data_IF_972668328597
#
_entry.id   IF_972668328597
#
_cell.length_a   1.000
_cell.length_b   1.000
_cell.length_c   1.000
_cell.angle_alpha   90.00
_cell.angle_beta   90.00
_cell.angle_gamma   90.00
#
_symmetry.space_group_name_H-M   'P 1'
#
loop_
_entity.id
_entity.type
_entity.pdbx_description
1 polymer ?
#
# COMPACT_ATOMS: atom_id res chain seq x y z
N UNK A 1 72.70 -61.43 40.55
CA UNK A 1 72.43 -59.53 39.68
C UNK A 1 71.38 -60.14 38.81
N UNK A 2 70.04 -59.52 39.67
CA UNK A 2 68.66 -59.55 38.68
C UNK A 2 68.18 -58.14 38.17
N UNK A 3 68.36 -58.31 36.90
CA UNK A 3 67.58 -57.10 36.28
C UNK A 3 66.39 -57.44 36.05
N UNK A 4 65.45 -56.28 36.65
CA UNK A 4 64.34 -56.02 36.77
C UNK A 4 63.75 -55.21 34.92
N UNK A 5 62.69 -55.90 34.57
CA UNK A 5 62.46 -55.08 33.05
C UNK A 5 60.67 -54.48 33.18
N UNK A 6 61.06 -52.55 33.88
CA UNK A 6 59.76 -52.45 33.94
C UNK A 6 58.84 -52.02 32.66
N UNK A 7 57.95 -52.74 32.26
CA UNK A 7 57.09 -52.56 31.20
C UNK A 7 56.32 -51.32 31.62
N UNK A 8 56.73 -50.35 31.12
CA UNK A 8 55.24 -49.34 30.34
C UNK A 8 54.86 -49.51 29.64
N UNK A 9 52.55 -49.76 29.90
CA UNK A 9 52.03 -49.69 29.03
C UNK A 9 51.41 -48.23 29.10
N UNK A 10 51.26 -47.83 27.22
CA UNK A 10 50.82 -46.80 27.41
C UNK A 10 49.30 -46.30 26.98
N UNK A 11 48.51 -45.88 27.63
CA UNK A 11 47.19 -45.88 27.57
C UNK A 11 46.94 -44.41 26.61
N UNK A 12 46.74 -45.20 25.39
CA UNK A 12 46.17 -44.22 24.40
C UNK A 12 44.43 -43.46 25.07
N UNK A 13 44.44 -42.62 24.77
CA UNK A 13 42.83 -42.31 25.15
C UNK A 13 42.10 -41.58 23.90
N UNK A 14 41.67 -42.56 23.19
CA UNK A 14 40.80 -42.12 22.11
C UNK A 14 39.71 -41.03 22.37
N UNK A 15 40.31 -40.28 22.27
CA UNK A 15 38.99 -38.88 22.41
C UNK A 15 38.38 -39.03 21.40
N UNK A 16 37.31 -39.38 21.10
CA UNK A 16 35.56 -39.24 19.92
C UNK A 16 35.61 -37.89 20.16
N UNK A 17 35.84 -37.40 19.50
CA UNK A 17 35.08 -36.08 18.69
C UNK A 17 33.72 -36.29 18.33
N UNK A 18 32.96 -35.57 19.16
CA UNK A 18 31.60 -35.58 18.88
C UNK A 18 31.59 -34.72 18.05
N UNK A 19 31.80 -34.64 16.51
CA UNK A 19 31.36 -33.47 16.03
C UNK A 19 30.06 -33.28 15.63
N UNK A 20 29.02 -32.88 16.59
CA UNK A 20 28.08 -32.18 16.45
C UNK A 20 27.61 -31.81 15.35
N UNK A 21 26.50 -32.74 14.41
CA UNK A 21 25.62 -32.06 13.33
C UNK A 21 25.40 -30.75 13.38
N UNK A 22 26.00 -29.80 13.08
CA UNK A 22 25.84 -27.93 12.81
C UNK A 22 24.35 -28.50 11.88
N UNK A 23 23.34 -27.59 12.23
CA UNK A 23 22.67 -27.22 12.22
C UNK A 23 22.52 -26.81 10.78
N UNK A 24 21.88 -27.33 9.36
CA UNK A 24 21.89 -26.74 8.25
C UNK A 24 21.94 -25.13 8.02
N UNK A 25 22.63 -25.22 7.76
CA UNK A 25 22.74 -23.49 7.69
C UNK A 25 21.17 -22.93 7.24
N UNK A 26 20.46 -21.99 7.91
CA UNK A 26 19.59 -21.64 7.94
C UNK A 26 19.73 -21.08 6.16
N UNK A 27 18.74 -20.93 5.32
CA UNK A 27 18.26 -20.47 3.89
C UNK A 27 17.47 -18.98 4.60
N UNK A 28 17.29 -18.14 4.12
CA UNK A 28 16.41 -17.24 4.02
C UNK A 28 15.54 -16.78 2.33
N UNK A 29 14.62 -16.15 3.05
CA UNK A 29 13.57 -16.55 2.00
C UNK A 29 12.90 -15.03 1.64
N UNK A 30 13.04 -14.54 0.15
CA UNK A 30 12.55 -13.37 -0.10
C UNK A 30 11.44 -13.66 -0.69
N UNK A 31 10.25 -13.20 -0.90
CA UNK A 31 9.21 -12.72 -2.09
C UNK A 31 8.70 -11.53 -2.52
N UNK A 32 8.22 -11.43 -3.56
CA UNK A 32 8.14 -10.41 -4.10
C UNK A 32 6.60 -10.57 -4.82
N UNK A 33 5.27 -9.79 -4.12
CA UNK A 33 3.76 -9.25 -4.30
C UNK A 33 3.75 -7.87 -3.92
N UNK A 34 4.22 -7.48 -5.21
CA UNK A 34 3.78 -5.60 -5.74
C UNK A 34 2.72 -5.72 -7.14
N UNK A 35 1.60 -6.08 -7.05
CA UNK A 35 1.09 -5.99 -8.31
C UNK A 35 0.58 -4.39 -8.59
N UNK A 36 0.41 -3.75 -8.01
CA UNK A 36 0.43 -2.05 -7.92
C UNK A 36 1.72 -1.22 -8.83
N UNK A 37 2.78 -1.96 -8.73
CA UNK A 37 4.12 -1.60 -9.05
C UNK A 37 4.30 -2.01 -10.57
N UNK A 38 4.73 -1.55 -11.86
CA UNK A 38 4.95 -2.03 -13.28
C UNK A 38 6.36 -2.89 -13.42
N UNK A 39 6.61 -3.71 -12.52
CA UNK A 39 8.09 -4.41 -12.44
C UNK A 39 7.76 -5.25 -14.00
N UNK A 40 7.05 -5.05 -14.54
CA UNK A 40 7.34 -5.59 -16.01
C UNK A 40 6.65 -7.39 -15.87
N UNK A 41 7.55 -7.74 -17.31
CA UNK A 41 7.13 -9.40 -17.33
C UNK A 41 7.29 -10.28 -15.93
N UNK A 42 7.02 -11.41 -16.44
CA UNK A 42 7.07 -12.03 -15.35
C UNK A 42 8.47 -12.43 -14.86
N UNK A 43 9.34 -12.59 -15.78
CA UNK A 43 11.00 -12.91 -15.67
C UNK A 43 12.05 -11.88 -15.56
N UNK A 44 11.25 -10.57 -15.77
CA UNK A 44 12.10 -9.51 -14.91
C UNK A 44 11.60 -9.48 -13.52
N UNK A 45 10.54 -9.85 -13.27
CA UNK A 45 10.10 -9.83 -11.92
C UNK A 45 10.75 -10.62 -11.10
N UNK A 46 11.07 -11.74 -11.54
CA UNK A 46 11.99 -12.84 -10.46
C UNK A 46 13.40 -12.32 -10.89
N UNK A 47 13.81 -11.73 -11.89
CA UNK A 47 15.43 -11.02 -11.93
C UNK A 47 15.48 -10.26 -10.85
N UNK A 48 14.43 -8.74 -10.59
CA UNK A 48 14.60 -8.36 -9.77
C UNK A 48 14.57 -8.46 -7.89
N UNK A 49 13.49 -9.53 -7.85
CA UNK A 49 13.71 -10.60 -6.67
C UNK A 49 15.09 -11.20 -6.25
N UNK A 50 15.87 -11.89 -7.75
CA UNK A 50 17.05 -12.84 -7.26
C UNK A 50 17.70 -11.55 -6.87
N UNK A 51 17.98 -10.44 -7.69
CA UNK A 51 18.77 -9.39 -7.35
C UNK A 51 19.34 -8.87 -5.99
N UNK A 52 17.82 -8.88 -5.35
CA UNK A 52 17.92 -8.52 -4.18
C UNK A 52 17.72 -9.32 -3.42
N UNK A 53 17.83 -10.64 -3.32
CA UNK A 53 18.25 -11.59 -2.89
C UNK A 53 19.88 -11.77 -2.58
N UNK A 54 19.95 -11.28 -3.79
CA UNK A 54 22.08 -11.83 -3.95
C UNK A 54 22.44 -10.35 -3.05
N UNK A 55 21.51 -9.54 -2.90
CA UNK A 55 22.26 -8.33 -2.14
C UNK A 55 22.16 -8.63 -0.74
N UNK A 56 21.07 -9.16 0.03
CA UNK A 56 20.82 -9.28 0.86
C UNK A 56 22.12 -10.41 1.80
N UNK A 57 22.07 -11.68 0.76
CA UNK A 57 22.94 -12.85 1.02
C UNK A 57 24.55 -12.25 0.75
N UNK A 58 24.59 -11.22 0.26
CA UNK A 58 26.05 -10.29 0.16
C UNK A 58 26.26 -9.43 1.55
N UNK A 59 25.28 -9.20 2.09
CA UNK A 59 25.49 -8.51 3.39
C UNK A 59 25.52 -9.29 4.36
N UNK A 60 24.52 -9.85 4.69
CA UNK A 60 24.39 -11.14 6.01
C UNK A 60 25.37 -12.10 6.15
N UNK A 61 25.28 -13.04 4.66
CA UNK A 61 26.68 -14.16 4.47
C UNK A 61 25.71 -15.37 4.59
N UNK A 62 24.31 -15.19 4.63
CA UNK A 62 23.37 -16.63 4.74
C UNK A 62 22.40 -16.17 2.99
N UNK A 63 22.36 -17.39 3.00
CA UNK A 63 22.29 -18.32 1.66
C UNK A 63 20.51 -17.91 1.60
N UNK A 64 20.11 -16.93 0.38
CA UNK A 64 18.98 -16.06 0.51
C UNK A 64 18.12 -16.62 -1.15
N UNK A 65 17.55 -17.16 -0.58
CA UNK A 65 16.10 -17.59 -2.33
C UNK A 65 15.26 -16.55 -2.31
N UNK A 66 15.09 -16.57 -3.48
CA UNK A 66 14.07 -15.79 -4.04
C UNK A 66 12.61 -16.04 -4.73
N UNK A 67 11.61 -15.88 -4.70
CA UNK A 67 10.63 -16.20 -5.43
C UNK A 67 9.38 -14.90 -5.19
N UNK A 68 8.69 -14.93 -7.08
CA UNK A 68 7.81 -14.02 -7.47
C UNK A 68 6.02 -15.13 -6.80
N UNK A 69 5.50 -14.21 -6.29
CA UNK A 69 3.80 -14.49 -5.59
C UNK A 69 2.80 -14.00 -6.45
N UNK A 70 2.05 -14.77 -6.78
CA UNK A 70 0.28 -13.72 -7.24
C UNK A 70 -0.55 -13.38 -6.27
N UNK A 71 -0.49 -13.91 -4.52
CA UNK A 71 -1.21 -13.36 -3.87
C UNK A 71 -0.31 -13.35 -2.50
N UNK A 72 -0.90 -12.63 -1.36
CA UNK A 72 -0.55 -12.80 0.01
C UNK A 72 -0.57 -14.02 0.63
N UNK A 73 -1.63 -14.91 0.33
CA UNK A 73 -1.61 -16.13 1.24
C UNK A 73 -0.90 -17.00 0.87
N UNK A 74 -0.24 -17.22 -0.23
CA UNK A 74 0.56 -18.09 -0.52
C UNK A 74 2.09 -17.58 0.15
N UNK A 75 2.23 -16.47 0.31
CA UNK A 75 3.76 -15.95 0.90
C UNK A 75 3.52 -16.29 2.53
N UNK A 76 2.44 -16.20 2.92
CA UNK A 76 1.96 -16.48 4.73
C UNK A 76 2.09 -18.61 4.36
N UNK A 77 1.34 -19.23 3.52
CA UNK A 77 1.73 -20.68 3.29
C UNK A 77 3.31 -21.39 3.57
N UNK A 78 3.99 -20.52 2.74
CA UNK A 78 5.47 -20.80 2.26
C UNK A 78 6.49 -20.63 3.33
N UNK A 79 5.53 -19.31 4.39
CA UNK A 79 6.82 -19.05 5.96
C UNK A 79 7.98 -17.98 5.13
N UNK A 80 7.36 -17.54 4.38
CA UNK A 80 8.45 -16.51 3.82
C UNK A 80 9.24 -15.44 4.51
N UNK A 81 10.30 -15.26 4.78
CA UNK A 81 11.02 -13.88 5.81
C UNK A 81 10.62 -12.77 5.97
N UNK A 82 11.04 -12.66 4.55
CA UNK A 82 10.82 -10.83 4.14
C UNK A 82 10.27 -11.20 2.93
N UNK A 83 9.59 -10.07 2.35
CA UNK A 83 8.72 -9.83 1.33
C UNK A 83 8.62 -8.35 0.94
N UNK A 84 8.76 -7.65 -0.24
CA UNK A 84 8.21 -7.01 -0.64
C UNK A 84 6.85 -6.79 -1.18
N UNK A 85 6.18 -6.28 -0.73
CA UNK A 85 4.61 -6.20 -0.52
C UNK A 85 3.79 -4.36 -0.78
N UNK A 86 2.90 -4.49 -1.66
CA UNK A 86 2.07 -3.41 -1.84
C UNK A 86 1.71 -3.00 -0.82
N UNK A 87 1.47 -1.77 -0.93
CA UNK A 87 0.91 -0.46 0.37
C UNK A 87 -0.12 -1.13 1.24
N UNK A 88 -1.47 -1.79 0.63
CA UNK A 88 -2.26 -1.76 1.34
C UNK A 88 -2.37 -3.19 1.91
N UNK A 89 -1.20 -4.16 1.63
CA UNK A 89 -0.83 -5.18 2.52
C UNK A 89 -0.14 -5.01 3.44
N UNK A 90 1.59 -4.00 3.35
CA UNK A 90 1.62 -3.49 4.80
C UNK A 90 0.70 -2.52 5.51
N UNK A 91 0.12 -1.48 4.91
CA UNK A 91 -1.25 -1.17 5.78
C UNK A 91 -2.30 -1.60 6.98
N UNK A 92 -2.68 -3.00 6.19
CA UNK A 92 -3.38 -3.83 6.83
C UNK A 92 -3.21 -4.81 7.88
N UNK A 93 -1.62 -5.59 7.20
CA UNK A 93 -0.97 -6.05 8.40
C UNK A 93 -0.35 -5.51 9.81
N UNK A 94 -0.27 -4.82 10.64
CA UNK A 94 0.22 -4.49 11.16
C UNK A 94 1.49 -4.83 12.65
N UNK A 95 0.97 -6.12 12.60
CA UNK A 95 2.66 -7.29 12.97
C UNK A 95 3.34 -7.69 11.92
N UNK A 96 3.47 -6.92 11.08
CA UNK A 96 4.77 -7.50 10.40
C UNK A 96 5.62 -5.94 10.36
N UNK A 97 6.83 -6.21 10.60
CA UNK A 97 8.06 -5.17 10.75
C UNK A 97 8.53 -4.25 9.65
N UNK A 98 8.30 -3.41 9.15
CA UNK A 98 8.48 -2.80 7.86
C UNK A 98 10.06 -2.20 8.09
N UNK A 99 10.85 -2.86 7.06
CA UNK A 99 12.05 -2.76 6.91
C UNK A 99 12.76 -1.56 5.96
N UNK A 100 11.86 -1.14 5.14
CA UNK A 100 12.23 -0.32 4.26
C UNK A 100 11.18 0.16 3.11
N UNK A 101 10.71 1.21 2.43
CA UNK A 101 10.57 1.57 2.09
C UNK A 101 10.65 1.64 0.63
N UNK A 102 10.03 1.45 -0.43
CA UNK A 102 10.66 1.62 -2.23
C UNK A 102 10.63 2.93 -2.70
N UNK A 103 11.25 3.54 -3.18
CA UNK A 103 11.46 4.71 -4.32
C UNK A 103 10.73 4.38 -5.74
N UNK A 104 9.51 5.07 -5.66
CA UNK A 104 9.10 4.64 -7.58
C UNK A 104 9.20 6.63 -7.82
N UNK A 105 10.01 6.79 -9.04
CA UNK A 105 10.64 8.10 -9.42
C UNK A 105 10.95 8.90 -8.12
N UNK A 106 12.01 8.45 -7.56
CA UNK A 106 12.51 8.81 -6.52
C UNK A 106 11.72 9.18 -4.73
N UNK A 107 10.40 9.03 -4.97
CA UNK A 107 9.23 9.05 -4.15
C UNK A 107 8.83 8.03 -3.20
N UNK A 108 8.88 8.27 -1.93
CA UNK A 108 7.88 7.08 -0.92
C UNK A 108 6.66 6.67 -1.05
N UNK A 109 5.86 7.98 -2.22
CA UNK A 109 4.39 7.83 -1.76
C UNK A 109 4.19 8.27 -3.45
N UNK A 110 2.71 7.72 -3.94
CA UNK A 110 2.52 7.65 -5.74
C UNK A 110 1.11 8.82 -5.31
N UNK A 111 1.05 9.52 -5.98
CA UNK A 111 -0.33 10.20 -7.31
C UNK A 111 -1.22 9.14 -7.45
N UNK A 112 -2.74 8.96 -7.33
CA UNK A 112 -3.49 8.09 -8.16
C UNK A 112 -4.48 8.83 -8.49
N UNK A 113 -5.26 8.65 -9.20
CA UNK A 113 -6.59 9.36 -9.94
C UNK A 113 -6.95 8.29 -10.72
N UNK A 114 -8.53 8.53 -10.19
CA UNK A 114 -9.31 7.74 -11.41
C UNK A 114 -9.17 8.34 -12.71
N UNK A 115 -9.24 7.17 -13.71
CA UNK A 115 -9.17 7.45 -15.46
C UNK A 115 -10.31 6.92 -16.27
N UNK A 116 -10.88 7.16 -17.30
CA UNK A 116 -11.96 6.62 -17.88
C UNK A 116 -11.85 6.85 -19.30
N UNK A 117 -12.66 6.12 -20.06
CA UNK A 117 -12.17 5.44 -21.50
C UNK A 117 -13.04 6.76 -22.44
N UNK A 118 -14.14 7.30 -21.23
CA UNK A 118 -15.19 8.00 -22.07
C UNK A 118 -15.66 8.94 -20.79
N UNK A 119 -16.29 9.58 -20.84
CA UNK A 119 -16.58 10.65 -20.00
C UNK A 119 -15.47 11.52 -19.53
N UNK A 120 -16.12 12.78 -19.05
CA UNK A 120 -15.28 13.53 -18.18
C UNK A 120 -15.12 13.98 -16.99
N UNK A 121 -16.71 13.53 -16.10
CA UNK A 121 -16.75 13.38 -15.03
C UNK A 121 -17.14 12.71 -14.24
N UNK A 122 -17.45 12.24 -12.88
CA UNK A 122 -17.99 11.36 -12.18
C UNK A 122 -19.64 10.89 -12.36
N UNK A 123 -20.30 11.93 -12.94
CA UNK A 123 -21.31 11.25 -13.20
C UNK A 123 -21.82 10.47 -14.35
N UNK A 124 -21.18 10.58 -15.86
CA UNK A 124 -20.73 9.75 -16.61
C UNK A 124 -20.41 8.59 -16.17
N UNK A 125 -20.34 8.53 -14.88
CA UNK A 125 -19.19 6.59 -14.39
C UNK A 125 -20.68 6.35 -13.70
N UNK A 126 -21.68 6.86 -13.06
CA UNK A 126 -22.42 6.38 -12.64
C UNK A 126 -23.02 4.85 -13.53
N UNK A 127 -23.18 4.14 -13.19
CA UNK A 127 -23.74 2.76 -13.41
C UNK A 127 -22.44 2.05 -14.60
N UNK A 128 -21.51 2.13 -14.33
CA UNK A 128 -20.28 1.34 -15.33
C UNK A 128 -19.04 0.63 -14.59
N UNK A 129 -18.66 0.32 -15.36
CA UNK A 129 -17.72 -0.46 -14.58
C UNK A 129 -16.53 -0.05 -14.12
N UNK A 130 -16.26 -0.49 -12.55
CA UNK A 130 -14.80 -0.09 -12.95
C UNK A 130 -13.42 -1.25 -12.50
N UNK A 131 -12.39 -0.78 -13.15
CA UNK A 131 -11.66 -2.20 -12.86
C UNK A 131 -10.46 -1.47 -11.95
N UNK A 132 -9.93 -1.96 -11.35
CA UNK A 132 -8.60 -1.65 -9.97
C UNK A 132 -7.46 -3.05 -9.91
N UNK A 133 -6.41 -3.01 -9.72
CA UNK A 133 -5.17 -3.82 -8.88
C UNK A 133 -5.93 -4.55 -7.79
N UNK A 134 -6.03 -5.84 -7.83
CA UNK A 134 -6.43 -6.98 -6.85
C UNK A 134 -5.29 -7.20 -5.83
N UNK A 135 -5.17 -6.75 -5.00
CA UNK A 135 -4.06 -7.18 -3.95
C UNK A 135 -4.28 -8.31 -2.74
N UNK A 136 -5.85 -8.35 -2.88
CA UNK A 136 -6.44 -9.23 -1.49
C UNK A 136 -5.75 -8.83 0.08
N UNK A 137 -5.57 -7.55 -0.47
CA UNK A 137 -5.27 -6.85 1.11
C UNK A 137 -6.38 -5.65 1.39
N UNK A 138 -7.43 -5.91 1.95
CA UNK A 138 -8.80 -5.17 1.74
C UNK A 138 -9.36 -4.10 0.80
N UNK A 139 -9.24 -4.92 -0.79
CA UNK A 139 -8.81 -4.51 -1.93
C UNK A 139 -10.76 -3.44 -1.73
N UNK A 140 -11.73 -3.75 -0.67
CA UNK A 140 -13.20 -3.06 -1.08
C UNK A 140 -13.10 -1.49 -0.35
N UNK A 141 -12.29 -1.77 0.80
CA UNK A 141 -11.99 -0.65 1.91
C UNK A 141 -10.39 0.09 0.68
N UNK A 142 -9.76 -0.37 0.20
CA UNK A 142 -8.93 0.84 -0.70
C UNK A 142 -9.54 1.07 -1.81
N UNK A 143 -10.60 0.76 -2.63
CA UNK A 143 -11.45 1.19 -3.62
C UNK A 143 -12.74 2.60 -3.12
N UNK A 144 -13.17 1.89 -2.08
CA UNK A 144 -14.39 2.97 -1.71
C UNK A 144 -13.59 3.43 -0.62
N UNK A 145 -12.73 3.24 0.25
CA UNK A 145 -12.66 4.73 1.22
C UNK A 145 -11.52 5.21 0.71
N UNK A 146 -10.36 4.30 0.46
CA UNK A 146 -9.15 4.71 0.37
C UNK A 146 -8.85 5.82 -0.98
N UNK A 147 -9.62 5.74 -2.42
CA UNK A 147 -9.44 5.83 -3.56
C UNK A 147 -10.99 6.77 -3.78
N UNK A 148 -11.95 5.78 -3.67
CA UNK A 148 -13.45 7.58 -3.46
C UNK A 148 -13.76 7.91 -2.80
N UNK A 149 -12.90 7.34 -1.63
CA UNK A 149 -13.16 8.20 -0.33
C UNK A 149 -14.26 8.40 0.64
N UNK A 150 -14.88 7.74 0.16
CA UNK A 150 -16.28 7.59 0.66
C UNK A 150 -17.42 8.56 -0.12
N UNK A 151 -17.16 9.20 -1.33
CA UNK A 151 -18.10 10.18 -1.78
C UNK A 151 -18.91 9.41 -2.31
N UNK A 152 -18.84 8.33 -2.88
CA UNK A 152 -19.84 7.53 -3.59
C UNK A 152 -20.11 6.72 -3.21
N UNK A 153 -21.84 5.99 -3.18
CA UNK A 153 -22.62 5.02 -2.42
C UNK A 153 -21.67 3.38 -3.02
N UNK A 154 -22.07 2.70 -2.46
CA UNK A 154 -21.67 1.28 -3.41
C UNK A 154 -21.94 0.90 -4.09
N UNK A 155 -22.60 1.50 -4.81
CA UNK A 155 -23.84 1.13 -5.90
C UNK A 155 -23.56 1.99 -7.24
N UNK A 156 -22.64 3.03 -6.91
CA UNK A 156 -22.40 4.02 -7.87
C UNK A 156 -22.19 3.14 -8.96
N UNK A 157 -20.90 2.62 -8.95
CA UNK A 157 -20.32 1.44 -10.41
C UNK A 157 -21.26 0.46 -9.98
N UNK A 158 -22.24 -0.14 -11.67
CA UNK A 158 -22.39 -1.51 -11.65
C UNK A 158 -21.44 -2.98 -11.27
N UNK A 159 -20.57 -2.45 -11.36
CA UNK A 159 -19.48 -3.35 -11.25
C UNK A 159 -18.00 -3.25 -10.78
N UNK A 160 -17.62 -3.92 -10.38
CA UNK A 160 -15.64 -3.93 -9.66
C UNK A 160 -14.98 -5.33 -10.44
N UNK A 161 -14.00 -5.02 -11.26
CA UNK A 161 -13.28 -5.89 -12.02
C UNK A 161 -11.60 -5.89 -11.10
N UNK A 162 -11.28 -6.32 -10.34
CA UNK A 162 -10.30 -6.67 -9.42
C UNK A 162 -9.09 -7.76 -10.91
N UNK A 163 -8.01 -6.51 -11.41
CA UNK A 163 -6.87 -7.61 -11.97
C UNK A 163 -5.62 -8.01 -11.16
N UNK A 164 -4.96 -8.95 -12.20
CA UNK A 164 -3.67 -9.48 -11.14
C UNK A 164 -2.79 -8.25 -11.22
N UNK A 165 -2.65 -7.44 -11.97
CA UNK A 165 -1.27 -6.26 -11.82
C UNK A 165 -1.94 -5.04 -12.64
N UNK A 166 -1.12 -3.93 -12.46
CA UNK A 166 -1.39 -2.59 -13.03
C UNK A 166 -1.82 -2.54 -14.32
N UNK A 167 -1.16 -3.35 -15.08
CA UNK A 167 -1.14 -3.56 -16.91
C UNK A 167 -2.31 -3.95 -17.40
N UNK A 168 -2.85 -5.09 -16.52
CA UNK A 168 -4.49 -5.90 -16.70
C UNK A 168 -5.27 -4.46 -16.62
N UNK A 169 -5.35 -4.05 -15.46
CA UNK A 169 -6.14 -2.90 -15.02
C UNK A 169 -6.27 -2.08 -15.56
N UNK A 170 -5.28 -1.51 -16.02
CA UNK A 170 -5.37 -0.49 -17.22
C UNK A 170 -6.00 -0.95 -18.77
N UNK A 171 -5.58 -2.44 -19.02
CA UNK A 171 -5.74 -2.60 -20.54
C UNK A 171 -7.23 -3.20 -20.39
N UNK A 172 -7.73 -3.14 -19.21
CA UNK A 172 -9.11 -3.49 -19.15
C UNK A 172 -10.29 -2.62 -19.74
N UNK A 173 -9.66 -0.83 -19.73
CA UNK A 173 -10.32 -0.46 -20.14
C UNK A 173 -9.68 0.60 -21.24
N UNK A 174 -8.52 0.60 -21.79
CA UNK A 174 -7.99 1.11 -22.51
C UNK A 174 -7.93 0.46 -24.01
N UNK A 175 -7.67 -0.94 -23.64
CA UNK A 175 -7.75 -1.95 -25.02
C UNK A 175 -8.98 -2.73 -25.09
N UNK A 176 -9.29 -3.90 -23.95
CA UNK A 176 -10.53 -4.56 -23.89
C UNK A 176 -11.80 -4.04 -23.91
N UNK A 177 -12.27 -2.22 -23.49
CA UNK A 177 -13.53 -1.38 -23.27
C UNK A 177 -14.21 -2.83 -22.45
N UNK A 178 -13.70 -3.62 -21.77
CA UNK A 178 -14.45 -4.22 -20.37
C UNK A 178 -14.89 -3.47 -19.82
N UNK A 179 -14.44 -2.49 -18.97
CA UNK A 179 -14.46 -1.88 -18.07
C UNK A 179 -14.11 -0.11 -18.35
N UNK A 180 -15.10 0.84 -18.11
CA UNK A 180 -15.20 2.21 -18.19
C UNK A 180 -14.20 3.33 -17.56
N UNK A 181 -13.84 2.37 -16.11
CA UNK A 181 -13.23 3.67 -15.34
C UNK A 181 -11.93 2.48 -14.84
N UNK A 182 -10.76 2.97 -14.19
CA UNK A 182 -9.10 2.77 -13.63
C UNK A 182 -8.93 3.64 -12.67
N UNK A 183 -8.30 2.69 -11.66
CA UNK A 183 -7.51 3.57 -10.48
C UNK A 183 -6.60 3.00 -11.18
N UNK A 184 -5.47 4.22 -11.22
CA UNK A 184 -4.04 4.02 -11.56
C UNK A 184 -3.05 5.23 -11.10
N UNK A 185 -2.04 5.31 -10.66
CA UNK A 185 -0.57 5.86 -10.36
C UNK A 185 -0.74 7.17 -11.98
N UNK A 186 -0.71 8.21 -11.04
CA UNK A 186 -0.42 9.37 -12.21
C UNK A 186 0.73 8.97 -13.13
N UNK A 187 0.35 9.10 -14.63
CA UNK A 187 1.06 8.69 -15.70
C UNK A 187 1.39 7.34 -16.24
N UNK A 188 0.52 6.28 -15.44
CA UNK A 188 0.39 5.26 -15.81
C UNK A 188 -0.72 4.32 -16.71
N UNK A 189 -1.72 5.28 -16.90
CA UNK A 189 -3.06 4.98 -17.78
C UNK A 189 -3.04 5.95 -18.68
N UNK A 190 -2.14 5.96 -19.55
CA UNK A 190 -1.88 6.77 -20.90
C UNK A 190 -3.28 6.45 -22.19
N UNK A 191 -3.57 7.43 -22.49
CA UNK A 191 -4.47 7.34 -23.58
C UNK A 191 -5.90 7.32 -22.71
N UNK A 192 -5.56 7.54 -21.49
CA UNK A 192 -7.46 7.64 -20.87
C UNK A 192 -7.24 8.87 -20.26
N UNK A 193 -8.57 9.44 -20.24
CA UNK A 193 -9.25 10.90 -19.30
C UNK A 193 -9.32 10.74 -17.94
N UNK A 194 -8.10 11.63 -17.02
CA UNK A 194 -8.07 11.75 -15.78
C UNK A 194 -9.55 12.20 -15.39
N UNK A 195 -10.26 11.59 -14.44
CA UNK A 195 -11.67 12.39 -13.99
C UNK A 195 -11.01 12.97 -12.88
N UNK A 196 -10.81 12.16 -11.99
CA UNK A 196 -10.11 12.98 -10.79
C UNK A 196 -8.79 12.25 -9.80
N UNK A 197 -8.40 13.41 -9.01
CA UNK A 197 -6.85 13.14 -8.67
C UNK A 197 -7.55 12.62 -6.95
N UNK A 198 -7.17 11.42 -6.53
CA UNK A 198 -6.90 10.57 -4.96
C UNK A 198 -6.36 11.48 -4.21
N UNK A 199 -6.25 10.54 -2.96
CA UNK A 199 -4.96 11.41 -1.86
C UNK A 199 -4.07 10.43 -2.26
N UNK A 200 -2.49 10.46 -2.06
CA UNK A 200 -1.43 9.80 -2.10
C UNK A 200 -1.50 8.68 -1.53
N UNK A 201 -1.06 7.57 -2.46
CA UNK A 201 -0.67 6.17 -1.48
C UNK A 201 0.76 5.85 -1.77
N UNK A 202 1.28 5.24 -0.38
CA UNK A 202 2.60 4.87 -0.27
C UNK A 202 3.28 3.73 -1.11
N UNK A 203 4.56 4.15 -1.36
CA UNK A 203 4.96 2.96 -2.42
C UNK A 203 4.80 1.55 -1.52
N UNK A 204 5.37 0.31 -2.10
CA UNK A 204 5.51 -0.90 -1.87
C UNK A 204 6.50 -0.58 -0.24
N UNK A 205 6.81 -1.23 0.00
CA UNK A 205 7.04 -2.14 1.56
C UNK A 205 8.05 -3.10 1.65
N UNK A 206 9.38 -3.15 2.08
CA UNK A 206 9.83 -4.19 2.12
C UNK A 206 9.47 -4.81 3.78
N UNK A 207 9.00 -6.12 4.06
CA UNK A 207 8.36 -6.59 5.47
C UNK A 207 9.44 -7.91 5.83
N UNK A 208 9.28 -7.84 7.20
CA UNK A 208 10.21 -9.12 8.05
C UNK A 208 8.53 -9.70 8.21
N UNK A 209 7.59 -11.02 7.91
CA UNK A 209 6.28 -11.38 8.09
C UNK A 209 6.90 -12.08 9.39
N UNK A 210 7.46 -12.16 10.22
CA UNK A 210 7.34 -12.78 11.61
C UNK A 210 8.09 -13.98 11.57
N UNK A 211 9.12 -14.23 11.34
CA UNK A 211 9.72 -15.38 10.99
C UNK A 211 10.78 -15.36 12.36
N UNK A 212 10.95 -16.89 12.47
CA UNK A 212 12.27 -16.50 14.56
C UNK A 212 13.38 -16.44 13.76
N UNK A 213 13.90 -14.89 13.30
CA UNK A 213 14.91 -14.65 12.77
C UNK A 213 15.70 -14.07 14.23
N UNK A 214 16.88 -13.78 14.30
CA UNK A 214 17.78 -13.04 15.68
C UNK A 214 17.31 -12.00 15.22
N UNK A 215 17.55 -10.94 15.60
CA UNK A 215 16.80 -9.80 15.29
C UNK A 215 17.90 -8.81 14.46
N UNK A 216 19.26 -8.85 15.00
CA UNK A 216 20.49 -8.40 14.23
C UNK A 216 20.65 -9.02 12.82
N UNK A 217 20.08 -9.99 12.12
CA UNK A 217 20.04 -10.93 11.07
C UNK A 217 19.05 -9.91 10.43
N UNK A 218 17.88 -9.75 10.80
CA UNK A 218 16.66 -8.80 10.33
C UNK A 218 17.33 -7.51 9.89
N UNK A 219 18.03 -7.04 11.11
CA UNK A 219 18.58 -5.55 10.96
C UNK A 219 19.28 -5.35 9.84
N UNK A 220 20.52 -6.55 9.42
CA UNK A 220 21.22 -6.70 8.56
C UNK A 220 20.32 -6.70 7.13
N UNK A 221 19.58 -7.64 7.20
CA UNK A 221 18.75 -7.06 5.99
C UNK A 221 18.13 -5.78 5.75
N UNK A 222 17.49 -5.07 6.76
CA UNK A 222 17.04 -4.18 6.57
C UNK A 222 18.15 -2.89 5.50
N UNK A 223 19.69 -3.23 6.35
CA UNK A 223 20.43 -2.15 6.29
C UNK A 223 20.69 -2.88 4.30
N UNK A 224 20.58 -4.02 4.25
CA UNK A 224 21.02 -4.48 3.02
C UNK A 224 19.81 -3.78 1.88
N UNK A 225 18.72 -4.32 2.09
CA UNK A 225 17.68 -3.21 1.18
C UNK A 225 17.50 -2.01 1.28
N UNK A 226 17.82 -1.00 2.47
CA UNK A 226 17.85 0.08 2.21
C UNK A 226 19.59 0.54 1.27
N UNK A 227 20.77 0.09 0.89
CA UNK A 227 21.80 0.29 0.25
C UNK A 227 21.09 -0.72 -1.21
N UNK A 228 20.50 -1.17 -1.52
CA UNK A 228 20.00 -1.71 -2.70
C UNK A 228 19.76 -0.75 -3.66
N UNK A 229 20.56 -0.62 -4.94
CA UNK A 229 20.28 0.61 -5.94
C UNK A 229 19.28 -0.67 -6.64
N UNK A 230 17.95 -0.86 -6.72
CA UNK A 230 17.21 -2.08 -7.63
C UNK A 230 17.65 -1.71 -9.10
N UNK A 231 17.11 -1.68 -10.00
CA UNK A 231 16.54 -1.19 -11.12
C UNK A 231 14.72 -1.30 -11.68
N UNK A 232 14.67 -0.77 -12.41
CA UNK A 232 12.81 -0.87 -13.03
C UNK A 232 12.57 -0.21 -12.12
N UNK A 233 11.25 -0.20 -12.32
CA UNK A 233 10.15 0.74 -11.13
C UNK A 233 10.84 1.30 -9.73
N UNK A 234 11.32 0.02 -9.18
CA UNK A 234 11.56 0.56 -7.87
C UNK A 234 12.97 0.79 -7.90
N UNK A 235 12.92 2.23 -8.17
CA UNK A 235 14.68 2.42 -8.21
C UNK A 235 15.86 2.54 -7.10
N UNK A 236 15.23 1.96 -5.57
CA UNK A 236 15.88 2.15 -4.56
C UNK A 236 15.29 1.86 -3.42
N UNK A 237 15.51 2.25 -2.01
CA UNK A 237 14.79 1.90 -0.76
C UNK A 237 15.34 3.24 0.12
N UNK A 238 14.48 3.70 1.21
CA UNK A 238 14.59 4.16 2.17
C UNK A 238 14.51 3.37 3.36
N UNK A 239 15.10 4.57 4.27
CA UNK A 239 14.86 3.84 6.04
C UNK A 239 12.96 3.61 5.74
N UNK A 240 13.13 2.60 6.81
CA UNK A 240 11.06 2.56 7.55
C UNK A 240 10.57 3.54 8.05
N UNK A 241 9.50 4.19 7.28
CA UNK A 241 9.15 4.99 7.91
C UNK A 241 7.22 4.70 7.99
N UNK A 242 7.03 4.34 9.04
CA UNK A 242 5.27 3.54 9.11
C UNK A 242 4.16 4.51 8.64
N UNK A 243 4.65 5.71 8.95
CA UNK A 243 3.78 7.18 9.44
C UNK A 243 2.65 6.57 7.83
N UNK A 244 2.82 6.91 6.79
CA UNK A 244 1.96 6.64 5.68
C UNK A 244 1.27 5.32 5.25
N UNK A 245 1.68 4.45 5.89
CA UNK A 245 0.93 3.12 5.89
C UNK A 245 -0.25 3.50 6.98
N UNK A 246 0.45 3.60 7.85
CA UNK A 246 -0.76 4.09 9.03
C UNK A 246 -1.75 4.78 8.42
N UNK A 247 -1.42 5.83 8.31
CA UNK A 247 -2.54 7.00 7.24
C UNK A 247 -3.50 6.35 6.35
N UNK A 248 -3.00 5.33 5.50
CA UNK A 248 -3.32 4.40 4.67
C UNK A 248 -4.33 3.74 5.30
N UNK A 249 -4.03 2.78 6.31
CA UNK A 249 -4.43 1.94 7.10
C UNK A 249 -6.17 2.47 7.64
N UNK A 250 -5.83 4.29 8.12
CA UNK A 250 -6.89 4.53 8.62
C UNK A 250 -7.74 5.07 7.98
N UNK A 251 -7.19 5.16 6.64
CA UNK A 251 -8.05 5.61 5.21
C UNK A 251 -9.22 3.94 4.62
N UNK A 252 -8.42 3.00 4.76
CA UNK A 252 -8.99 1.98 4.30
C UNK A 252 -10.42 1.54 5.30
N UNK A 253 -9.84 1.26 7.00
CA UNK A 253 -11.20 1.95 7.71
C UNK A 253 -12.84 2.26 7.03
N UNK A 254 -14.12 2.13 7.21
CA UNK A 254 -14.70 2.84 6.95
C UNK A 254 -15.23 3.85 7.89
N UNK A 255 -15.08 5.35 7.11
CA UNK A 255 -14.83 6.46 7.61
C UNK A 255 -16.71 6.35 8.12
N UNK A 256 -16.42 6.42 9.82
CA UNK A 256 -17.91 5.99 10.12
C UNK A 256 -18.85 6.74 9.44
N UNK A 257 -19.66 6.77 9.70
CA UNK A 257 -20.78 7.93 9.32
C UNK A 257 -21.11 9.42 9.65
N UNK A 258 -20.11 9.79 10.70
CA UNK A 258 -19.78 10.83 11.38
C UNK A 258 -19.23 11.87 10.09
N UNK A 259 -19.56 11.97 9.47
CA UNK A 259 -18.76 12.86 8.39
C UNK A 259 -19.57 13.14 7.46
N UNK A 260 -20.63 12.30 7.22
CA UNK A 260 -21.65 12.91 6.43
C UNK A 260 -22.50 13.93 7.38
N UNK A 261 -22.59 14.87 7.21
CA UNK A 261 -23.51 16.10 7.28
C UNK A 261 -24.74 15.43 7.53
N UNK A 262 -25.33 14.64 8.39
CA UNK A 262 -26.69 14.29 8.45
C UNK A 262 -27.84 15.34 7.27
N UNK A 263 -27.81 15.03 6.60
CA UNK A 263 -28.80 16.10 5.58
C UNK A 263 -29.93 15.60 6.73
N UNK A 264 -30.78 16.71 7.72
CA UNK A 264 -31.65 16.79 8.11
C UNK A 264 -32.81 15.76 7.76
N UNK A 265 -33.42 14.92 8.19
CA UNK A 265 -34.70 14.64 7.02
C UNK A 265 -35.60 16.09 6.88
N UNK A 266 -36.19 16.33 5.53
CA UNK A 266 -36.70 17.27 4.76
C UNK A 266 -37.77 17.64 5.76
N UNK A 267 -37.60 18.49 6.91
CA UNK A 267 -38.44 19.00 7.74
C UNK A 267 -39.82 19.10 6.74
N UNK A 268 -40.83 18.52 6.70
CA UNK A 268 -42.31 18.52 6.35
C UNK A 268 -42.86 19.98 6.96
N UNK A 269 -42.45 21.30 5.74
CA UNK A 269 -43.42 22.63 6.43
C UNK A 269 -44.70 21.90 6.11
N UNK A 270 -45.43 21.88 7.65
CA UNK A 270 -46.76 21.92 6.95
C UNK A 270 -47.33 23.46 6.37
N UNK A 271 -47.55 23.40 5.85
CA UNK A 271 -47.85 24.86 4.95
C UNK A 271 -48.87 25.82 5.59
N UNK A 272 -48.96 25.70 6.95
CA UNK A 272 -49.29 26.10 8.24
C UNK A 272 -47.92 26.59 8.96
N UNK A 273 -47.08 26.38 9.05
CA UNK A 273 -45.82 26.51 9.40
C UNK A 273 -44.97 27.99 8.64
N UNK A 274 -45.73 27.99 7.22
CA UNK A 274 -45.08 29.12 6.40
C UNK A 274 -45.50 30.36 6.88
N UNK A 275 -46.54 30.35 7.67
CA UNK A 275 -47.78 31.62 8.14
C UNK A 275 -47.06 31.99 9.86
N UNK A 276 -46.52 31.50 9.91
CA UNK A 276 -45.42 32.67 10.96
C UNK A 276 -45.30 34.06 10.65
N UNK A 277 -45.70 34.89 11.19
CA UNK A 277 -45.76 36.39 11.27
C UNK A 277 -44.48 36.47 11.00
N UNK A 278 -43.12 37.17 10.44
CA UNK A 278 -41.94 37.36 10.35
C UNK A 278 -42.47 38.26 11.79
N UNK A 279 -41.03 37.65 12.84
CA UNK A 279 -41.23 38.09 14.33
C UNK A 279 -40.83 40.28 13.92
N UNK A 280 -41.80 40.94 14.44
CA UNK A 280 -41.48 42.61 14.56
C UNK A 280 -40.21 42.64 14.45
N UNK A 281 -39.48 42.98 13.73
CA UNK A 281 -37.95 43.41 14.13
C UNK A 281 -38.40 44.97 14.30
N UNK A 282 -37.75 44.87 15.70
CA UNK A 282 -37.99 46.90 15.87
C UNK A 282 -36.86 47.19 15.01
N UNK A 283 -36.94 48.48 14.63
CA UNK A 283 -37.05 49.26 13.64
C UNK A 283 -34.95 49.19 14.24
N UNK A 284 -34.66 49.61 15.06
CA UNK A 284 -33.35 49.55 15.22
C UNK A 284 -32.75 48.46 15.04
N UNK A 285 -33.38 46.91 15.04
CA UNK A 285 -32.32 46.10 14.98
C UNK A 285 -32.02 45.82 13.41
N UNK A 286 -32.69 46.22 12.46
CA UNK A 286 -32.90 46.35 10.94
C UNK A 286 -31.82 47.40 10.61
N UNK A 287 -31.67 48.21 11.12
CA UNK A 287 -30.45 49.62 11.26
C UNK A 287 -29.22 49.24 11.49
N UNK A 288 -28.77 48.24 12.29
CA UNK A 288 -27.78 47.49 12.78
C UNK A 288 -26.98 46.46 11.86
N UNK A 289 -28.56 45.50 11.37
CA UNK A 289 -28.17 44.54 9.90
C UNK A 289 -27.75 45.53 9.14
N UNK A 290 -28.04 46.66 8.60
CA UNK A 290 -27.91 47.69 7.64
C UNK A 290 -26.73 47.80 7.69
N UNK A 291 -26.04 48.32 8.79
CA UNK A 291 -24.23 48.58 8.73
C UNK A 291 -23.64 47.89 8.57
N UNK A 292 -23.92 46.45 9.50
CA UNK A 292 -23.04 45.23 8.85
C UNK A 292 -23.32 44.77 7.41
N UNK A 293 -24.03 44.95 6.91
CA UNK A 293 -24.10 44.32 5.68
C UNK A 293 -23.77 45.07 4.28
N UNK A 294 -23.69 46.46 4.28
CA UNK A 294 -23.59 47.60 3.46
C UNK A 294 -22.65 48.23 3.56
N UNK A 295 -21.50 48.08 3.36
CA UNK A 295 -20.59 48.88 1.95
C UNK A 295 -19.37 47.88 1.46
N UNK A 296 -19.33 47.54 0.10
CA UNK A 296 -18.47 47.03 -0.27
C UNK A 296 -17.26 48.21 -0.44
N UNK A 297 -16.08 48.17 0.09
CA UNK A 297 -14.78 48.99 0.19
C UNK A 297 -15.09 49.95 -0.95
N UNK A 298 -15.52 51.05 -1.14
CA UNK A 298 -15.36 52.22 -1.93
C UNK A 298 -14.60 51.34 -3.57
N UNK A 299 -15.11 51.12 -4.39
CA UNK A 299 -15.08 50.98 -5.99
C UNK A 299 -14.98 52.57 -6.10
N UNK A 300 -13.73 53.13 -5.92
CA UNK A 300 -13.62 53.96 -6.68
C UNK A 300 -13.96 54.50 -8.04
N UNK A 301 -14.41 54.45 -9.10
CA UNK A 301 -15.10 54.75 -10.19
C UNK A 301 -14.25 55.62 -10.65
N UNK A 302 -12.89 55.77 -11.10
CA UNK A 302 -11.96 56.42 -12.51
C UNK A 302 -12.41 56.52 -13.64
#
# INVERSE_FOLDING_TARGET
MRRTRTTLAALAVLTCSLAGAQPAPRRLTVGVYAPSVELGTAQQRLAYAQSLAKAIEQATGIKTDAQVYANVGALETDKVDFAVLDAACVATHGGWRLLANAQIGGATTRAYALYASTGADMQALRGKKLAYVQTGCDDAGFVDNAMLESEVDAGFFAGRAGKPDLTAAVAEVASYKAAQAVFAPVGAAKGLTKVFDTAPVPTPGFVHLGSKLPVDVVDKVGAAVVGFSGGGAIGGWTKPAREPYTALRARLGKLGKAGILAVPDPVKLDAMDVLIEPPTLHDTALVDVRHHFVRPPDARLE
#
